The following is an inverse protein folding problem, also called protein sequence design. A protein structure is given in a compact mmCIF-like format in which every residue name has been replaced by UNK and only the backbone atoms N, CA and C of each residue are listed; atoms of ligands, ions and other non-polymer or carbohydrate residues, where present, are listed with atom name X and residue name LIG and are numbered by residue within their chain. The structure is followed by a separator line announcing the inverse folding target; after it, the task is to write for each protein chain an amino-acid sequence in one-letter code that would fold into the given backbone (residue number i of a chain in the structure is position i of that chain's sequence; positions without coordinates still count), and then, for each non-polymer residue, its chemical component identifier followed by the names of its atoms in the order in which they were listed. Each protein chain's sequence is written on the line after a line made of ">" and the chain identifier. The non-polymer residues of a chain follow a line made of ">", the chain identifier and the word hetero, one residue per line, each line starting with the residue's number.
data_IF_475413615815
#
_entry.id   IF_475413615815
#
_cell.length_a   1.000
_cell.length_b   1.000
_cell.length_c   1.000
_cell.angle_alpha   90.00
_cell.angle_beta   90.00
_cell.angle_gamma   90.00
#
_symmetry.space_group_name_H-M   'P 1'
#
loop_
_entity.id
_entity.type
_entity.pdbx_description
1 polymer ?
2 non-polymer ?
3 water ?
#
# COMPACT_ATOMS: atom_id res chain seq x y z
N UNK A 21 1.73 23.50 -1.14
CA UNK A 21 2.18 22.11 -1.14
C UNK A 21 1.19 21.25 -1.91
N UNK A 22 0.97 20.02 -1.43
CA UNK A 22 0.12 19.01 -2.06
C UNK A 22 -1.06 19.56 -2.86
N UNK A 23 -1.16 19.15 -4.13
CA UNK A 23 -2.23 19.63 -4.99
C UNK A 23 -2.91 18.46 -5.70
N UNK A 24 -4.24 18.45 -5.66
CA UNK A 24 -5.02 17.50 -6.43
C UNK A 24 -4.92 17.84 -7.91
N UNK A 25 -5.10 16.83 -8.74
CA UNK A 25 -5.26 17.10 -10.16
C UNK A 25 -6.42 18.06 -10.36
N UNK A 26 -6.28 18.97 -11.33
CA UNK A 26 -7.29 20.01 -11.56
C UNK A 26 -8.63 19.46 -12.00
N UNK A 27 -8.70 18.17 -12.33
CA UNK A 27 -10.00 17.56 -12.59
C UNK A 27 -10.81 17.32 -11.32
N UNK A 28 -10.23 17.51 -10.13
CA UNK A 28 -10.93 17.38 -8.87
C UNK A 28 -10.99 18.72 -8.14
N UNK A 29 -11.98 18.85 -7.26
CA UNK A 29 -12.11 20.01 -6.39
C UNK A 29 -11.83 19.62 -4.95
N UNK A 30 -11.31 20.57 -4.16
CA UNK A 30 -11.14 20.37 -2.71
C UNK A 30 -11.66 21.63 -1.99
N UNK A 31 -12.97 21.81 -2.03
CA UNK A 31 -13.63 22.98 -1.47
C UNK A 31 -13.53 23.03 0.05
N UNK A 32 -13.33 21.90 0.72
CA UNK A 32 -13.27 21.84 2.18
C UNK A 32 -11.87 21.68 2.73
N UNK A 33 -10.85 21.66 1.89
CA UNK A 33 -9.47 21.73 2.35
C UNK A 33 -8.89 20.51 3.04
N UNK A 34 -9.50 19.34 2.90
CA UNK A 34 -8.96 18.13 3.51
C UNK A 34 -7.99 17.41 2.59
N UNK A 35 -7.64 18.02 1.46
CA UNK A 35 -6.70 17.54 0.46
C UNK A 35 -7.20 16.36 -0.37
N UNK A 36 -8.45 15.94 -0.22
CA UNK A 36 -8.93 14.83 -1.02
C UNK A 36 -10.08 15.32 -1.88
N UNK A 37 -10.24 14.68 -3.04
CA UNK A 37 -11.24 15.09 -4.03
C UNK A 37 -12.63 15.05 -3.43
N UNK A 38 -13.37 16.16 -3.61
CA UNK A 38 -14.71 16.27 -3.07
C UNK A 38 -15.67 15.35 -3.81
N UNK A 39 -16.69 14.88 -3.09
CA UNK A 39 -17.77 14.13 -3.74
C UNK A 39 -18.56 15.09 -4.63
N UNK A 40 -18.82 14.76 -5.89
CA UNK A 40 -19.55 15.69 -6.76
C UNK A 40 -20.97 15.92 -6.28
N UNK A 41 -21.48 17.12 -6.54
CA UNK A 41 -22.90 17.42 -6.33
C UNK A 41 -23.70 17.41 -7.63
N UNK A 42 -23.03 17.41 -8.78
CA UNK A 42 -23.72 17.29 -10.06
C UNK A 42 -24.04 15.80 -10.25
N UNK A 43 -25.33 15.46 -10.21
CA UNK A 43 -25.73 14.05 -10.28
C UNK A 43 -25.28 13.39 -11.56
N UNK A 44 -25.11 14.15 -12.65
CA UNK A 44 -24.61 13.49 -13.86
C UNK A 44 -23.16 13.05 -13.70
N UNK A 45 -22.48 13.48 -12.65
CA UNK A 45 -21.09 13.10 -12.42
C UNK A 45 -20.94 11.97 -11.41
N UNK A 46 -22.04 11.46 -10.87
CA UNK A 46 -22.01 10.43 -9.85
C UNK A 46 -22.25 9.07 -10.49
N UNK A 47 -21.63 8.04 -9.93
CA UNK A 47 -21.85 6.69 -10.44
C UNK A 47 -22.46 5.83 -9.35
N UNK A 48 -23.28 4.89 -9.78
CA UNK A 48 -24.00 3.97 -8.88
C UNK A 48 -23.92 2.60 -9.54
N UNK A 49 -22.72 2.01 -9.57
CA UNK A 49 -22.50 0.83 -10.42
C UNK A 49 -23.20 -0.39 -9.84
N UNK A 50 -23.72 -1.23 -10.74
CA UNK A 50 -24.35 -2.45 -10.28
C UNK A 50 -23.32 -3.47 -9.80
N UNK A 51 -22.09 -3.39 -10.29
CA UNK A 51 -20.99 -4.20 -9.77
C UNK A 51 -19.91 -3.27 -9.23
N UNK A 52 -19.61 -3.40 -7.94
CA UNK A 52 -18.52 -2.65 -7.32
C UNK A 52 -17.22 -3.43 -7.49
N UNK A 53 -16.20 -2.77 -8.01
CA UNK A 53 -14.92 -3.41 -8.28
C UNK A 53 -13.98 -3.02 -7.14
N UNK A 54 -13.41 -4.02 -6.49
CA UNK A 54 -12.52 -3.88 -5.34
C UNK A 54 -11.13 -4.40 -5.70
N UNK A 55 -10.09 -3.70 -5.25
CA UNK A 55 -8.73 -4.20 -5.41
C UNK A 55 -7.92 -3.95 -4.14
N UNK A 56 -7.23 -4.98 -3.68
CA UNK A 56 -6.23 -4.87 -2.63
C UNK A 56 -4.90 -4.46 -3.28
N UNK A 57 -3.93 -4.09 -2.46
CA UNK A 57 -2.71 -3.56 -3.05
C UNK A 57 -1.78 -4.69 -3.49
N UNK A 58 -1.10 -4.55 -4.65
CA UNK A 58 -0.25 -5.64 -5.16
C UNK A 58 1.12 -5.71 -4.49
N UNK A 59 1.12 -5.87 -3.16
CA UNK A 59 2.36 -6.11 -2.42
C UNK A 59 2.84 -7.55 -2.58
N UNK A 60 1.93 -8.47 -2.90
CA UNK A 60 2.26 -9.84 -3.27
C UNK A 60 1.38 -10.19 -4.46
N UNK A 61 1.67 -11.34 -5.09
CA UNK A 61 0.73 -12.03 -5.96
C UNK A 61 -0.71 -11.89 -5.44
N UNK A 62 -1.62 -11.29 -6.22
CA UNK A 62 -3.00 -11.14 -5.72
C UNK A 62 -3.70 -12.45 -5.43
N UNK A 63 -3.29 -13.53 -6.11
CA UNK A 63 -3.87 -14.85 -5.82
C UNK A 63 -3.74 -15.21 -4.34
N UNK A 64 -2.73 -14.66 -3.66
CA UNK A 64 -2.58 -14.85 -2.21
C UNK A 64 -3.76 -14.26 -1.45
N UNK A 65 -4.28 -13.13 -1.92
CA UNK A 65 -5.29 -12.38 -1.19
C UNK A 65 -6.71 -12.56 -1.70
N UNK A 66 -6.91 -13.31 -2.80
CA UNK A 66 -8.25 -13.49 -3.34
C UNK A 66 -9.20 -14.06 -2.29
N UNK A 67 -8.87 -15.23 -1.73
CA UNK A 67 -9.68 -15.84 -0.70
C UNK A 67 -9.61 -15.11 0.64
N UNK A 68 -8.52 -14.36 0.89
CA UNK A 68 -8.42 -13.59 2.13
C UNK A 68 -9.56 -12.57 2.22
N UNK A 69 -9.92 -11.97 1.10
CA UNK A 69 -10.92 -10.91 1.06
C UNK A 69 -12.30 -11.42 0.68
N UNK A 70 -12.44 -12.69 0.32
CA UNK A 70 -13.68 -13.20 -0.24
C UNK A 70 -14.87 -12.96 0.69
N UNK A 71 -14.76 -13.33 1.97
CA UNK A 71 -15.89 -13.15 2.87
C UNK A 71 -16.18 -11.67 3.14
N UNK A 72 -15.12 -10.86 3.29
CA UNK A 72 -15.31 -9.41 3.39
C UNK A 72 -16.11 -8.87 2.21
N UNK A 73 -15.78 -9.30 0.99
CA UNK A 73 -16.49 -8.82 -0.19
C UNK A 73 -17.94 -9.31 -0.21
N UNK A 74 -18.21 -10.53 0.29
CA UNK A 74 -19.61 -10.97 0.42
C UNK A 74 -20.38 -10.04 1.35
N UNK A 75 -19.76 -9.68 2.48
CA UNK A 75 -20.38 -8.73 3.40
C UNK A 75 -20.60 -7.38 2.73
N UNK A 76 -19.60 -6.92 1.97
CA UNK A 76 -19.72 -5.67 1.23
C UNK A 76 -20.91 -5.73 0.26
N UNK A 77 -21.05 -6.84 -0.46
CA UNK A 77 -22.17 -7.00 -1.38
C UNK A 77 -23.51 -6.92 -0.66
N UNK A 78 -23.60 -7.59 0.49
CA UNK A 78 -24.84 -7.56 1.26
C UNK A 78 -25.14 -6.16 1.80
N UNK A 79 -24.12 -5.47 2.30
CA UNK A 79 -24.34 -4.14 2.87
C UNK A 79 -24.78 -3.13 1.82
N UNK A 80 -24.14 -3.15 0.66
CA UNK A 80 -24.41 -2.16 -0.37
C UNK A 80 -25.52 -2.58 -1.31
N UNK A 81 -25.93 -3.85 -1.31
CA UNK A 81 -26.90 -4.32 -2.27
C UNK A 81 -26.38 -4.48 -3.69
N UNK A 82 -25.06 -4.46 -3.88
CA UNK A 82 -24.45 -4.56 -5.18
C UNK A 82 -23.73 -5.89 -5.34
N UNK A 83 -23.49 -6.27 -6.58
CA UNK A 83 -22.52 -7.33 -6.84
C UNK A 83 -21.13 -6.75 -6.59
N UNK A 84 -20.19 -7.61 -6.19
CA UNK A 84 -18.82 -7.17 -5.92
C UNK A 84 -17.85 -8.08 -6.66
N UNK A 85 -16.81 -7.46 -7.23
CA UNK A 85 -15.81 -8.16 -8.02
C UNK A 85 -14.42 -7.83 -7.50
N UNK A 86 -13.63 -8.87 -7.28
CA UNK A 86 -12.23 -8.75 -6.87
C UNK A 86 -11.39 -8.54 -8.12
N UNK A 87 -10.62 -7.45 -8.15
CA UNK A 87 -9.79 -7.10 -9.29
C UNK A 87 -8.35 -7.41 -8.95
N UNK A 88 -7.78 -8.51 -9.46
CA UNK A 88 -6.39 -8.91 -9.11
C UNK A 88 -5.34 -8.09 -9.84
N UNK A 89 -5.31 -6.79 -9.55
CA UNK A 89 -4.38 -5.88 -10.21
C UNK A 89 -2.94 -6.22 -9.81
N UNK A 90 -2.01 -6.12 -10.76
CA UNK A 90 -0.65 -6.60 -10.55
C UNK A 90 0.39 -5.52 -10.28
N UNK A 91 0.06 -4.24 -10.44
CA UNK A 91 1.05 -3.20 -10.16
C UNK A 91 0.32 -1.97 -9.65
N UNK A 92 1.03 -1.15 -8.87
CA UNK A 92 0.42 0.07 -8.34
C UNK A 92 -0.02 0.97 -9.47
N UNK A 93 0.79 1.10 -10.53
CA UNK A 93 0.46 2.01 -11.61
C UNK A 93 -0.86 1.63 -12.26
N UNK A 94 -1.07 0.33 -12.52
CA UNK A 94 -2.33 -0.11 -13.10
C UNK A 94 -3.49 0.13 -12.13
N UNK A 95 -3.25 -0.05 -10.83
CA UNK A 95 -4.30 0.19 -9.85
C UNK A 95 -4.73 1.65 -9.82
N UNK A 96 -3.76 2.56 -9.79
CA UNK A 96 -4.07 3.99 -9.79
C UNK A 96 -4.83 4.37 -11.05
N UNK A 97 -4.35 3.91 -12.20
CA UNK A 97 -5.01 4.22 -13.46
C UNK A 97 -6.42 3.66 -13.52
N UNK A 98 -6.63 2.43 -13.04
CA UNK A 98 -7.96 1.86 -13.04
C UNK A 98 -8.94 2.72 -12.24
N UNK A 99 -8.53 3.27 -11.10
CA UNK A 99 -9.48 4.10 -10.36
C UNK A 99 -9.66 5.46 -11.04
N UNK A 100 -8.56 6.08 -11.51
CA UNK A 100 -8.65 7.32 -12.26
C UNK A 100 -9.63 7.21 -13.43
N UNK A 101 -9.56 6.10 -14.17
CA UNK A 101 -10.36 5.91 -15.36
C UNK A 101 -11.79 5.47 -15.05
N UNK A 102 -12.10 5.20 -13.78
CA UNK A 102 -13.45 4.86 -13.40
C UNK A 102 -13.76 3.38 -13.35
N UNK A 103 -12.78 2.51 -13.52
CA UNK A 103 -13.05 1.08 -13.51
C UNK A 103 -12.93 0.46 -12.12
N UNK A 104 -12.30 1.15 -11.16
CA UNK A 104 -12.06 0.62 -9.83
C UNK A 104 -12.68 1.56 -8.79
N UNK A 105 -13.59 1.02 -7.97
CA UNK A 105 -14.37 1.86 -7.06
C UNK A 105 -13.92 1.83 -5.61
N UNK A 106 -13.35 0.73 -5.12
CA UNK A 106 -12.89 0.62 -3.73
C UNK A 106 -11.52 -0.03 -3.73
N UNK A 107 -10.59 0.53 -2.97
CA UNK A 107 -9.24 -0.01 -3.02
C UNK A 107 -8.53 0.14 -1.69
N UNK A 108 -7.59 -0.78 -1.45
CA UNK A 108 -6.49 -0.52 -0.56
C UNK A 108 -5.27 -0.21 -1.41
N UNK A 109 -4.73 1.00 -1.25
CA UNK A 109 -3.52 1.40 -1.93
C UNK A 109 -2.35 1.27 -0.96
N UNK A 110 -1.23 0.78 -1.46
CA UNK A 110 -0.04 0.70 -0.61
C UNK A 110 0.26 2.09 -0.05
N UNK A 111 0.82 2.09 1.17
CA UNK A 111 1.17 3.33 1.84
C UNK A 111 1.76 4.41 0.93
N UNK A 112 2.81 4.06 0.17
CA UNK A 112 3.48 5.04 -0.68
C UNK A 112 2.64 5.58 -1.83
N UNK A 113 1.58 4.88 -2.22
CA UNK A 113 0.73 5.34 -3.32
C UNK A 113 -0.44 6.19 -2.88
N UNK A 114 -0.69 6.31 -1.58
CA UNK A 114 -1.86 7.08 -1.14
C UNK A 114 -1.83 8.51 -1.63
N UNK A 115 -0.75 9.28 -1.48
CA UNK A 115 -0.75 10.66 -2.02
C UNK A 115 -0.99 10.71 -3.52
N UNK A 116 -0.31 9.87 -4.29
CA UNK A 116 -0.54 9.81 -5.74
C UNK A 116 -1.99 9.43 -6.08
N UNK A 117 -2.53 8.40 -5.41
CA UNK A 117 -3.90 7.99 -5.69
C UNK A 117 -4.88 9.10 -5.35
N UNK A 118 -4.67 9.78 -4.23
CA UNK A 118 -5.49 10.94 -3.88
C UNK A 118 -5.38 12.01 -4.95
N UNK A 119 -4.18 12.38 -5.34
CA UNK A 119 -4.02 13.46 -6.29
C UNK A 119 -4.47 13.16 -7.69
N UNK A 120 -4.14 11.99 -8.19
CA UNK A 120 -4.42 11.64 -9.58
C UNK A 120 -5.56 10.64 -9.87
N UNK A 121 -6.13 10.03 -8.86
CA UNK A 121 -7.21 9.10 -9.06
C UNK A 121 -8.46 9.43 -8.27
N UNK A 122 -8.46 10.53 -7.53
CA UNK A 122 -9.68 10.89 -6.81
C UNK A 122 -10.00 9.95 -5.67
N UNK A 123 -8.99 9.29 -5.13
CA UNK A 123 -9.13 8.36 -4.02
C UNK A 123 -9.54 9.11 -2.74
N UNK A 124 -10.62 8.66 -2.10
CA UNK A 124 -11.06 9.20 -0.81
C UNK A 124 -10.73 8.21 0.31
N UNK A 125 -9.56 8.33 0.94
CA UNK A 125 -9.21 7.40 2.03
C UNK A 125 -10.00 7.68 3.29
N UNK A 126 -10.35 6.61 4.01
CA UNK A 126 -11.07 6.74 5.27
C UNK A 126 -10.69 5.74 6.35
N UNK A 127 -9.99 4.65 6.05
CA UNK A 127 -9.67 3.67 7.07
C UNK A 127 -8.36 2.96 6.76
N UNK A 128 -7.90 2.21 7.76
CA UNK A 128 -6.60 1.57 7.81
C UNK A 128 -6.71 0.49 8.88
N UNK A 129 -5.98 -0.61 8.71
CA UNK A 129 -5.98 -1.62 9.75
C UNK A 129 -5.15 -1.19 10.95
N UNK A 130 -5.54 -1.69 12.12
CA UNK A 130 -4.82 -1.45 13.35
C UNK A 130 -4.94 -2.70 14.22
N UNK A 131 -4.05 -2.78 15.22
CA UNK A 131 -4.16 -3.83 16.23
C UNK A 131 -5.39 -3.60 17.11
N UNK A 132 -5.70 -4.59 17.95
CA UNK A 132 -6.86 -4.48 18.83
C UNK A 132 -6.73 -3.31 19.80
N UNK A 133 -5.51 -2.93 20.17
CA UNK A 133 -5.31 -1.82 21.09
C UNK A 133 -5.21 -0.47 20.38
N UNK A 134 -5.47 -0.41 19.08
CA UNK A 134 -5.44 0.83 18.33
C UNK A 134 -4.08 1.20 17.77
N UNK A 135 -3.02 0.53 18.19
CA UNK A 135 -1.69 0.74 17.61
C UNK A 135 -1.66 0.21 16.16
N UNK A 136 -0.77 0.80 15.37
CA UNK A 136 -0.80 0.50 13.94
C UNK A 136 0.59 0.72 13.37
N UNK A 137 0.76 0.27 12.14
CA UNK A 137 1.88 0.68 11.33
C UNK A 137 2.78 -0.47 10.93
N UNK A 138 3.68 -0.16 10.01
CA UNK A 138 4.72 -1.08 9.60
C UNK A 138 5.99 -0.27 9.45
N UNK A 139 7.11 -0.98 9.27
CA UNK A 139 8.40 -0.37 9.02
C UNK A 139 9.01 -0.94 7.75
N UNK A 140 9.86 -0.14 7.12
CA UNK A 140 10.71 -0.65 6.05
C UNK A 140 11.89 -1.35 6.69
N UNK A 141 12.25 -2.51 6.15
CA UNK A 141 13.49 -3.15 6.57
C UNK A 141 14.35 -3.43 5.35
N UNK A 142 15.65 -3.34 5.53
CA UNK A 142 16.61 -3.79 4.53
C UNK A 142 17.06 -5.19 4.93
N UNK A 143 16.87 -6.15 4.03
CA UNK A 143 17.14 -7.55 4.32
C UNK A 143 18.18 -8.09 3.36
N UNK A 144 18.83 -9.15 3.79
CA UNK A 144 19.78 -9.92 3.00
C UNK A 144 19.53 -11.38 3.32
N UNK A 145 20.34 -12.27 2.74
CA UNK A 145 20.30 -13.66 3.19
C UNK A 145 21.55 -13.99 4.00
N UNK A 146 21.45 -14.89 4.98
CA UNK A 146 22.64 -15.27 5.75
C UNK A 146 23.74 -15.81 4.83
N UNK A 147 24.97 -15.37 5.10
CA UNK A 147 26.09 -15.79 4.29
C UNK A 147 26.27 -15.04 3.00
N UNK A 148 25.48 -13.99 2.76
CA UNK A 148 25.61 -13.23 1.52
C UNK A 148 26.89 -12.42 1.44
N UNK A 149 27.57 -12.19 2.57
CA UNK A 149 28.62 -11.18 2.60
C UNK A 149 28.13 -9.76 2.72
N UNK A 150 26.82 -9.54 2.78
CA UNK A 150 26.24 -8.24 3.05
C UNK A 150 25.70 -8.31 4.48
N UNK A 151 26.47 -7.75 5.41
CA UNK A 151 26.23 -7.95 6.83
C UNK A 151 25.79 -6.69 7.56
N UNK A 152 25.77 -5.55 6.88
CA UNK A 152 25.14 -4.33 7.39
C UNK A 152 24.85 -3.45 6.18
N UNK A 153 24.25 -2.27 6.44
CA UNK A 153 23.85 -1.39 5.34
C UNK A 153 25.07 -0.92 4.56
N UNK A 154 26.16 -0.59 5.26
CA UNK A 154 27.35 -0.09 4.58
C UNK A 154 27.87 -1.10 3.56
N UNK A 155 27.71 -2.40 3.84
CA UNK A 155 28.15 -3.44 2.90
C UNK A 155 27.44 -3.36 1.56
N UNK A 156 26.36 -2.59 1.45
CA UNK A 156 25.67 -2.50 0.17
C UNK A 156 26.49 -1.68 -0.84
N UNK A 157 27.35 -0.78 -0.34
CA UNK A 157 28.14 0.08 -1.22
C UNK A 157 28.89 -0.74 -2.26
N UNK A 158 28.75 -0.35 -3.53
CA UNK A 158 29.40 -1.05 -4.62
C UNK A 158 28.66 -2.28 -5.09
N UNK A 159 27.50 -2.58 -4.50
CA UNK A 159 26.73 -3.73 -4.93
C UNK A 159 25.37 -3.32 -5.43
N UNK A 160 24.42 -4.24 -5.32
CA UNK A 160 23.05 -4.05 -5.79
C UNK A 160 22.09 -3.89 -4.61
N UNK A 161 21.05 -3.09 -4.84
CA UNK A 161 19.93 -3.00 -3.91
C UNK A 161 18.64 -3.21 -4.69
N UNK A 162 17.86 -4.20 -4.27
CA UNK A 162 16.58 -4.49 -4.91
C UNK A 162 15.50 -3.58 -4.34
N UNK A 163 14.80 -2.87 -5.22
CA UNK A 163 13.63 -2.05 -4.95
C UNK A 163 12.41 -2.77 -5.50
N UNK A 164 11.21 -2.36 -5.08
CA UNK A 164 10.01 -3.02 -5.62
C UNK A 164 9.49 -2.25 -6.83
N UNK A 165 8.95 -1.05 -6.59
CA UNK A 165 8.52 -0.13 -7.64
C UNK A 165 8.60 1.29 -7.10
N UNK A 166 8.61 2.27 -8.01
CA UNK A 166 8.90 3.64 -7.61
C UNK A 166 7.78 4.31 -6.82
N UNK A 167 6.56 3.77 -6.84
CA UNK A 167 5.50 4.29 -5.98
C UNK A 167 5.50 3.66 -4.58
N UNK A 168 6.45 2.78 -4.28
CA UNK A 168 6.48 2.13 -2.97
C UNK A 168 7.22 3.01 -1.97
N UNK A 169 6.63 3.17 -0.78
CA UNK A 169 7.33 3.83 0.33
C UNK A 169 8.50 2.98 0.79
N UNK A 170 8.21 1.82 1.41
CA UNK A 170 9.28 0.98 1.95
C UNK A 170 10.12 0.34 0.85
N UNK A 171 9.55 0.10 -0.33
CA UNK A 171 10.27 -0.55 -1.40
C UNK A 171 11.04 0.36 -2.34
N UNK A 172 11.05 1.68 -2.11
CA UNK A 172 11.86 2.56 -2.93
C UNK A 172 12.12 3.93 -2.30
N UNK A 173 11.07 4.70 -2.02
CA UNK A 173 11.26 6.09 -1.65
C UNK A 173 11.87 6.25 -0.26
N UNK A 174 11.34 5.55 0.76
CA UNK A 174 11.95 5.63 2.09
C UNK A 174 13.39 5.13 2.10
N UNK A 175 13.72 3.96 1.52
CA UNK A 175 15.14 3.55 1.55
C UNK A 175 16.04 4.48 0.77
N UNK A 176 15.56 5.02 -0.36
CA UNK A 176 16.40 5.95 -1.12
C UNK A 176 16.70 7.20 -0.29
N UNK A 177 15.70 7.75 0.39
CA UNK A 177 15.91 8.93 1.22
C UNK A 177 16.85 8.65 2.39
N UNK A 178 16.68 7.50 3.05
CA UNK A 178 17.50 7.14 4.19
C UNK A 178 18.94 6.88 3.76
N UNK A 179 19.14 6.07 2.72
CA UNK A 179 20.50 5.81 2.25
C UNK A 179 21.20 7.11 1.87
N UNK A 180 20.47 8.05 1.27
CA UNK A 180 21.11 9.29 0.88
C UNK A 180 21.42 10.17 2.09
N UNK A 181 20.46 10.29 3.04
CA UNK A 181 20.65 11.20 4.16
C UNK A 181 21.60 10.65 5.22
N UNK A 182 21.54 9.34 5.52
CA UNK A 182 22.28 8.79 6.64
C UNK A 182 23.45 7.89 6.27
N UNK A 183 23.54 7.42 5.03
CA UNK A 183 24.64 6.53 4.65
C UNK A 183 25.43 7.06 3.47
N UNK A 184 25.17 8.29 3.02
CA UNK A 184 25.93 8.89 1.93
C UNK A 184 25.95 7.97 0.71
N UNK A 185 24.76 7.54 0.29
CA UNK A 185 24.68 6.46 -0.70
C UNK A 185 23.53 6.80 -1.67
N UNK A 186 23.87 6.96 -2.94
CA UNK A 186 22.93 7.37 -3.98
C UNK A 186 22.94 6.34 -5.10
N UNK A 187 21.75 5.97 -5.58
CA UNK A 187 21.65 5.00 -6.66
C UNK A 187 22.35 5.50 -7.91
N UNK A 188 23.06 4.59 -8.58
CA UNK A 188 23.84 4.94 -9.76
C UNK A 188 25.22 5.48 -9.48
N UNK A 189 25.52 5.85 -8.24
CA UNK A 189 26.85 6.26 -7.82
C UNK A 189 27.46 5.33 -6.78
N UNK A 190 26.69 4.93 -5.76
CA UNK A 190 27.21 4.10 -4.69
C UNK A 190 26.60 2.70 -4.65
N UNK A 191 25.57 2.44 -5.45
CA UNK A 191 24.99 1.11 -5.57
C UNK A 191 24.16 1.10 -6.84
N UNK A 192 23.88 -0.09 -7.33
CA UNK A 192 23.08 -0.23 -8.53
C UNK A 192 21.67 -0.67 -8.16
N UNK A 193 20.64 0.06 -8.56
CA UNK A 193 19.27 -0.33 -8.22
C UNK A 193 18.73 -1.36 -9.20
N UNK A 194 17.98 -2.33 -8.68
CA UNK A 194 17.22 -3.24 -9.50
C UNK A 194 15.80 -3.26 -8.96
N UNK A 195 14.84 -3.53 -9.83
CA UNK A 195 13.43 -3.50 -9.45
C UNK A 195 12.81 -4.87 -9.63
N UNK A 196 12.14 -5.34 -8.58
CA UNK A 196 11.52 -6.65 -8.58
C UNK A 196 10.03 -6.60 -8.91
N UNK A 197 9.41 -5.43 -8.86
CA UNK A 197 8.00 -5.28 -9.14
C UNK A 197 7.06 -5.48 -7.97
N UNK A 198 7.45 -6.24 -6.93
CA UNK A 198 6.58 -6.51 -5.80
C UNK A 198 7.43 -6.81 -4.57
N UNK A 199 6.87 -6.52 -3.39
CA UNK A 199 7.55 -6.94 -2.16
C UNK A 199 7.83 -8.44 -2.15
N UNK A 200 6.85 -9.25 -2.56
CA UNK A 200 7.09 -10.69 -2.48
C UNK A 200 8.19 -11.14 -3.47
N UNK A 201 8.29 -10.51 -4.64
CA UNK A 201 9.41 -10.81 -5.54
C UNK A 201 10.75 -10.43 -4.93
N UNK A 202 10.81 -9.29 -4.25
CA UNK A 202 12.02 -8.89 -3.54
C UNK A 202 12.39 -9.89 -2.45
N UNK A 203 11.41 -10.27 -1.62
CA UNK A 203 11.67 -11.15 -0.49
C UNK A 203 12.02 -12.56 -0.97
N UNK A 204 11.32 -13.05 -1.98
CA UNK A 204 11.65 -14.33 -2.59
C UNK A 204 13.06 -14.30 -3.19
N UNK A 205 13.39 -13.19 -3.86
CA UNK A 205 14.70 -13.08 -4.49
C UNK A 205 15.83 -13.05 -3.48
N UNK A 206 15.61 -12.41 -2.34
CA UNK A 206 16.59 -12.48 -1.26
C UNK A 206 16.74 -13.91 -0.77
N UNK A 207 15.62 -14.54 -0.40
CA UNK A 207 15.72 -15.89 0.15
C UNK A 207 16.34 -16.87 -0.85
N UNK A 208 16.10 -16.66 -2.13
CA UNK A 208 16.64 -17.54 -3.16
C UNK A 208 18.02 -17.10 -3.64
N UNK A 209 18.60 -16.07 -3.01
CA UNK A 209 19.92 -15.51 -3.30
C UNK A 209 20.04 -14.89 -4.70
N UNK A 210 18.94 -14.44 -5.29
CA UNK A 210 19.06 -13.56 -6.45
C UNK A 210 19.47 -12.15 -6.06
N UNK A 211 19.08 -11.72 -4.87
CA UNK A 211 19.39 -10.39 -4.36
C UNK A 211 20.19 -10.52 -3.08
N UNK A 212 21.28 -9.77 -2.98
CA UNK A 212 22.01 -9.68 -1.73
C UNK A 212 21.44 -8.64 -0.78
N UNK A 213 20.55 -7.77 -1.25
CA UNK A 213 20.00 -6.71 -0.41
C UNK A 213 18.68 -6.24 -1.02
N UNK A 214 17.65 -6.11 -0.18
CA UNK A 214 16.37 -5.58 -0.64
C UNK A 214 15.72 -4.77 0.47
N UNK A 215 15.02 -3.72 0.06
CA UNK A 215 14.23 -2.88 0.96
C UNK A 215 12.76 -3.26 0.81
N UNK A 216 12.14 -3.70 1.91
CA UNK A 216 10.84 -4.36 1.85
C UNK A 216 9.99 -3.90 3.03
N UNK A 217 8.69 -4.15 2.94
CA UNK A 217 7.77 -3.89 4.02
C UNK A 217 7.79 -5.05 5.00
N UNK A 218 8.06 -4.78 6.27
CA UNK A 218 8.17 -5.91 7.19
C UNK A 218 6.81 -6.53 7.53
N UNK A 219 5.71 -5.80 7.34
CA UNK A 219 4.38 -6.41 7.49
C UNK A 219 4.22 -7.54 6.49
N UNK A 220 4.54 -7.26 5.21
CA UNK A 220 4.43 -8.27 4.17
C UNK A 220 5.38 -9.43 4.45
N UNK A 221 6.62 -9.11 4.82
CA UNK A 221 7.60 -10.10 5.23
C UNK A 221 7.03 -11.06 6.27
N UNK A 222 6.45 -10.51 7.35
CA UNK A 222 5.92 -11.38 8.40
C UNK A 222 4.79 -12.26 7.89
N UNK A 223 3.91 -11.73 7.05
CA UNK A 223 2.80 -12.55 6.58
C UNK A 223 3.29 -13.64 5.65
N UNK A 224 4.32 -13.34 4.83
CA UNK A 224 4.88 -14.37 3.96
C UNK A 224 5.58 -15.45 4.77
N UNK A 225 6.29 -15.05 5.82
CA UNK A 225 6.93 -16.02 6.70
C UNK A 225 5.90 -16.93 7.35
N UNK A 226 4.77 -16.36 7.79
CA UNK A 226 3.77 -17.18 8.45
C UNK A 226 3.10 -18.15 7.48
N UNK A 227 2.96 -17.74 6.21
CA UNK A 227 2.42 -18.61 5.17
C UNK A 227 3.47 -19.55 4.57
N UNK A 228 4.71 -19.55 5.10
CA UNK A 228 5.77 -20.42 4.61
C UNK A 228 6.16 -20.13 3.16
N UNK A 229 5.99 -18.90 2.70
CA UNK A 229 6.50 -18.55 1.38
C UNK A 229 8.02 -18.48 1.38
N UNK A 230 8.58 -17.97 2.48
CA UNK A 230 10.00 -18.07 2.76
C UNK A 230 10.15 -18.55 4.21
N UNK A 231 11.35 -18.95 4.59
CA UNK A 231 11.65 -19.42 5.94
C UNK A 231 12.47 -18.39 6.70
N UNK A 232 12.28 -18.33 8.03
CA UNK A 232 13.07 -17.41 8.85
C UNK A 232 14.57 -17.59 8.63
N UNK A 233 15.05 -18.83 8.49
CA UNK A 233 16.50 -18.97 8.36
C UNK A 233 17.03 -18.47 7.02
N UNK A 234 16.16 -18.00 6.11
CA UNK A 234 16.61 -17.50 4.82
C UNK A 234 16.78 -15.98 4.76
N UNK A 235 16.32 -15.25 5.78
CA UNK A 235 16.26 -13.79 5.76
C UNK A 235 16.95 -13.24 7.00
N UNK A 236 17.86 -12.28 6.82
CA UNK A 236 18.40 -11.54 7.94
C UNK A 236 18.11 -10.06 7.72
N UNK A 237 17.68 -9.38 8.79
CA UNK A 237 17.37 -7.95 8.74
C UNK A 237 18.59 -7.12 9.13
N UNK A 238 18.87 -6.09 8.32
CA UNK A 238 20.01 -5.21 8.54
C UNK A 238 19.64 -3.80 8.98
N UNK A 239 18.35 -3.46 8.98
CA UNK A 239 17.90 -2.09 9.19
C UNK A 239 16.40 -2.12 9.39
N UNK A 240 15.92 -1.24 10.25
CA UNK A 240 14.49 -1.08 10.45
C UNK A 240 14.21 0.42 10.59
N UNK A 241 13.27 0.91 9.79
CA UNK A 241 12.96 2.34 9.72
C UNK A 241 12.01 2.76 10.83
N UNK A 242 11.65 4.05 10.82
CA UNK A 242 10.52 4.54 11.61
C UNK A 242 9.23 3.87 11.15
N UNK A 243 8.21 3.97 11.99
CA UNK A 243 6.90 3.38 11.69
C UNK A 243 6.07 4.29 10.79
N UNK A 244 5.40 3.66 9.81
CA UNK A 244 4.55 4.33 8.83
C UNK A 244 3.14 3.79 8.94
N UNK A 245 2.13 4.52 8.44
CA UNK A 245 0.79 3.94 8.35
C UNK A 245 0.81 2.80 7.35
N UNK A 246 -0.05 1.81 7.55
CA UNK A 246 -0.16 0.72 6.60
C UNK A 246 -1.17 1.10 5.53
N UNK A 247 -1.44 0.14 4.63
CA UNK A 247 -2.38 0.29 3.52
C UNK A 247 -3.61 1.13 3.88
N UNK A 248 -3.86 2.17 3.10
CA UNK A 248 -5.05 2.99 3.28
C UNK A 248 -6.16 2.52 2.35
N UNK A 249 -7.37 2.43 2.90
CA UNK A 249 -8.53 1.97 2.14
C UNK A 249 -9.49 3.13 1.89
N UNK A 250 -10.07 3.15 0.71
CA UNK A 250 -10.93 4.27 0.37
C UNK A 250 -11.71 4.00 -0.88
N UNK A 251 -12.36 5.05 -1.35
CA UNK A 251 -13.39 4.98 -2.37
C UNK A 251 -13.13 6.04 -3.43
N UNK A 252 -13.37 5.68 -4.69
CA UNK A 252 -13.38 6.68 -5.75
C UNK A 252 -14.38 7.80 -5.41
N UNK A 253 -13.94 9.03 -5.59
CA UNK A 253 -14.66 10.20 -5.09
C UNK A 253 -16.08 10.33 -5.66
N UNK A 254 -16.36 9.78 -6.84
CA UNK A 254 -17.60 10.11 -7.55
C UNK A 254 -18.69 9.02 -7.44
N UNK A 255 -18.56 8.07 -6.52
CA UNK A 255 -19.73 7.26 -6.20
C UNK A 255 -20.74 8.13 -5.46
N UNK A 256 -22.02 7.78 -5.60
CA UNK A 256 -23.05 8.55 -4.88
C UNK A 256 -22.72 8.56 -3.39
N UNK A 257 -23.07 9.65 -2.68
CA UNK A 257 -22.74 9.72 -1.25
C UNK A 257 -23.37 8.62 -0.47
N UNK A 258 -24.62 8.27 -0.82
CA UNK A 258 -25.33 7.19 -0.16
C UNK A 258 -24.59 5.86 -0.30
N UNK A 259 -24.09 5.57 -1.50
CA UNK A 259 -23.33 4.34 -1.68
C UNK A 259 -22.02 4.38 -0.91
N UNK A 260 -21.37 5.54 -0.89
CA UNK A 260 -20.08 5.66 -0.19
C UNK A 260 -20.26 5.44 1.30
N UNK A 261 -21.37 5.93 1.88
CA UNK A 261 -21.65 5.66 3.29
C UNK A 261 -21.82 4.18 3.55
N UNK A 262 -22.54 3.47 2.65
CA UNK A 262 -22.73 2.04 2.85
C UNK A 262 -21.42 1.27 2.74
N UNK A 263 -20.55 1.65 1.80
CA UNK A 263 -19.23 1.01 1.73
C UNK A 263 -18.48 1.21 3.03
N UNK A 264 -18.44 2.45 3.54
CA UNK A 264 -17.74 2.70 4.80
C UNK A 264 -18.34 1.89 5.93
N UNK A 265 -19.68 1.86 6.01
CA UNK A 265 -20.36 1.03 7.01
C UNK A 265 -19.91 -0.43 6.90
N UNK A 266 -19.80 -0.94 5.67
CA UNK A 266 -19.43 -2.34 5.47
C UNK A 266 -18.06 -2.63 6.07
N UNK A 267 -17.09 -1.74 5.85
CA UNK A 267 -15.76 -1.91 6.43
C UNK A 267 -15.84 -2.01 7.95
N UNK A 268 -16.58 -1.10 8.58
CA UNK A 268 -16.58 -1.07 10.04
C UNK A 268 -17.47 -2.11 10.67
N UNK A 269 -18.48 -2.63 9.95
CA UNK A 269 -19.35 -3.64 10.54
C UNK A 269 -18.88 -5.07 10.32
N UNK A 270 -17.88 -5.29 9.47
CA UNK A 270 -17.41 -6.65 9.22
C UNK A 270 -16.85 -7.28 10.49
N UNK A 271 -17.37 -8.46 10.82
CA UNK A 271 -16.90 -9.25 11.97
C UNK A 271 -15.71 -10.11 11.53
N UNK A 272 -14.52 -9.78 12.04
CA UNK A 272 -13.30 -10.49 11.67
C UNK A 272 -13.23 -11.91 12.22
N UNK A 273 -13.98 -12.22 13.28
CA UNK A 273 -13.73 -13.45 14.05
C UNK A 273 -13.88 -14.69 13.20
N UNK A 274 -12.83 -15.52 13.18
CA UNK A 274 -12.80 -16.77 12.45
C UNK A 274 -12.67 -16.65 10.95
N UNK A 275 -12.46 -15.44 10.42
CA UNK A 275 -12.46 -15.25 8.98
C UNK A 275 -11.06 -15.41 8.39
N UNK A 276 -11.02 -15.62 7.08
CA UNK A 276 -9.73 -15.64 6.36
C UNK A 276 -9.03 -14.29 6.43
N UNK A 277 -9.81 -13.20 6.52
CA UNK A 277 -9.20 -11.88 6.70
C UNK A 277 -8.39 -11.83 8.00
N UNK A 278 -9.00 -12.26 9.11
CA UNK A 278 -8.29 -12.24 10.38
C UNK A 278 -7.13 -13.22 10.34
N UNK A 279 -7.31 -14.38 9.70
CA UNK A 279 -6.24 -15.38 9.67
C UNK A 279 -4.98 -14.80 9.02
N UNK A 280 -5.15 -14.00 7.97
CA UNK A 280 -4.02 -13.41 7.28
C UNK A 280 -3.48 -12.18 8.00
N UNK A 281 -4.33 -11.18 8.23
CA UNK A 281 -3.77 -9.93 8.73
C UNK A 281 -3.41 -9.95 10.21
N UNK A 282 -3.89 -10.94 10.98
CA UNK A 282 -3.32 -11.11 12.32
C UNK A 282 -1.83 -11.41 12.26
N UNK A 283 -1.33 -11.93 11.15
CA UNK A 283 0.09 -12.27 11.10
C UNK A 283 0.99 -11.05 10.94
N UNK A 284 0.45 -9.88 10.62
CA UNK A 284 1.23 -8.65 10.79
C UNK A 284 0.57 -7.75 11.83
N UNK A 285 -0.16 -8.33 12.77
CA UNK A 285 -0.56 -7.63 13.97
C UNK A 285 -1.85 -6.86 13.88
N UNK A 286 -2.67 -7.09 12.86
CA UNK A 286 -3.91 -6.34 12.69
C UNK A 286 -5.11 -7.11 13.23
N UNK A 287 -6.11 -6.37 13.70
CA UNK A 287 -7.34 -6.95 14.23
C UNK A 287 -8.60 -6.19 13.86
N UNK A 288 -8.50 -4.97 13.31
CA UNK A 288 -9.67 -4.12 13.12
C UNK A 288 -9.36 -3.02 12.11
N UNK A 289 -10.43 -2.37 11.62
CA UNK A 289 -10.33 -1.17 10.81
C UNK A 289 -10.58 0.03 11.71
N UNK A 290 -9.70 1.04 11.65
CA UNK A 290 -9.90 2.28 12.41
C UNK A 290 -10.02 3.44 11.43
N UNK A 291 -10.69 4.54 11.79
CA UNK A 291 -10.68 5.72 10.93
C UNK A 291 -9.29 6.34 10.87
N UNK A 292 -8.96 6.90 9.70
CA UNK A 292 -7.78 7.73 9.52
C UNK A 292 -8.21 8.99 8.79
N UNK A 293 -7.30 9.96 8.72
CA UNK A 293 -7.41 11.03 7.73
C UNK A 293 -6.15 11.05 6.88
N UNK A 294 -6.32 11.36 5.60
CA UNK A 294 -5.17 11.50 4.72
C UNK A 294 -4.27 12.64 5.20
N UNK A 295 -4.87 13.78 5.57
CA UNK A 295 -4.09 14.93 6.01
C UNK A 295 -3.19 14.62 7.19
N UNK A 296 -3.71 13.93 8.21
CA UNK A 296 -2.87 13.56 9.35
C UNK A 296 -1.98 12.35 9.09
N UNK A 297 -2.58 11.17 8.91
CA UNK A 297 -1.81 9.94 8.95
C UNK A 297 -0.79 9.82 7.81
N UNK A 298 -0.98 10.52 6.69
CA UNK A 298 -0.04 10.42 5.58
C UNK A 298 0.90 11.63 5.46
N UNK A 299 0.95 12.49 6.47
CA UNK A 299 1.92 13.61 6.44
C UNK A 299 3.34 13.10 6.27
N UNK A 300 3.73 12.08 7.03
CA UNK A 300 5.09 11.57 6.97
C UNK A 300 5.38 11.00 5.58
N UNK A 301 4.36 10.45 4.92
CA UNK A 301 4.58 9.90 3.59
C UNK A 301 4.71 11.01 2.55
N UNK A 302 3.90 12.06 2.66
CA UNK A 302 4.07 13.18 1.75
C UNK A 302 5.45 13.81 1.90
N UNK A 303 6.01 13.84 3.12
CA UNK A 303 7.36 14.36 3.28
C UNK A 303 8.37 13.48 2.58
N UNK A 304 8.23 12.16 2.70
CA UNK A 304 9.15 11.26 2.03
C UNK A 304 9.01 11.37 0.52
N UNK A 305 7.77 11.48 0.02
CA UNK A 305 7.54 11.76 -1.39
C UNK A 305 8.27 13.04 -1.82
N UNK A 306 8.17 14.10 -1.01
CA UNK A 306 8.82 15.35 -1.39
C UNK A 306 10.34 15.22 -1.36
N UNK A 307 10.86 14.45 -0.40
CA UNK A 307 12.30 14.24 -0.35
C UNK A 307 12.80 13.47 -1.56
N UNK A 308 11.93 12.77 -2.28
CA UNK A 308 12.29 12.06 -3.50
C UNK A 308 11.89 12.81 -4.74
N UNK A 309 11.46 14.07 -4.62
CA UNK A 309 11.07 14.84 -5.78
C UNK A 309 9.82 14.39 -6.49
N UNK A 310 8.91 13.67 -5.79
CA UNK A 310 7.67 13.24 -6.41
C UNK A 310 6.74 14.43 -6.62
N UNK A 311 6.23 14.58 -7.84
CA UNK A 311 5.47 15.78 -8.22
C UNK A 311 3.97 15.57 -8.39
N UNK A 312 3.49 14.33 -8.45
CA UNK A 312 2.07 14.05 -8.72
C UNK A 312 1.61 14.68 -10.03
N UNK A 313 2.41 14.55 -11.08
CA UNK A 313 1.99 14.99 -12.42
C UNK A 313 1.14 13.87 -12.97
N UNK A 314 -0.18 14.04 -12.90
CA UNK A 314 -1.09 13.00 -13.38
C UNK A 314 -0.90 12.83 -14.90
N UNK A 315 -0.30 13.82 -15.58
CA UNK A 315 0.05 13.86 -17.02
C UNK A 315 -1.12 14.37 -17.83
#
# INVERSE_FOLDING_TARGET
>A
MKKLLTLACATMLTPVLAHGAFQLDSRYQDNDGDLIADIPSDESKLVDPSTLVFAYTPVEDPAVYKEVWSEFLDHLAETTGKNVQFFPVQSNAAQIEAMRAGRLHIAGFNTGSNPLAVACAGFRPFTMMAAADGSFGYEMEIISYPGSGVNDVEDIRGGELAFTSQTSNSGFKAPSAILKADYNMIAGEDFEPVFSGKHDNSILGVANRDYKAAAVANSVLNRMLSRDVVSEDQIVSLYKSQTFPTTGYGIAHNLTPELQEKIQDAFFSFNWEGTALEEEFSKSGEAQFVPITFKNHWEVIRKIDAANGVAYNCRHHHHHH
#
